data_IF_447860927542
#
_entry.id   IF_447860927542
#
_cell.length_a   1.000
_cell.length_b   1.000
_cell.length_c   1.000
_cell.angle_alpha   90.00
_cell.angle_beta   90.00
_cell.angle_gamma   90.00
#
_symmetry.space_group_name_H-M   'P 1'
#
loop_
_entity.id
_entity.type
_entity.pdbx_description
1 polymer ?
#
# COMPACT_ATOMS: atom_id res chain seq x y z
N UNK A 1 17.37 31.64 -11.64
CA UNK A 1 16.57 30.89 -10.20
C UNK A 1 16.28 29.30 -10.53
N UNK A 2 17.17 28.34 -11.40
CA UNK A 2 17.01 26.95 -11.64
C UNK A 2 18.58 26.35 -11.20
N UNK A 3 19.36 27.46 -11.12
CA UNK A 3 21.18 27.54 -10.80
C UNK A 3 20.78 27.53 -9.02
N UNK A 4 19.87 28.57 -8.16
CA UNK A 4 20.17 28.36 -7.12
C UNK A 4 19.22 27.17 -6.58
N UNK A 5 18.30 26.71 -7.57
CA UNK A 5 17.39 25.03 -6.59
C UNK A 5 18.73 23.52 -6.92
N UNK A 6 19.53 23.86 -7.85
CA UNK A 6 20.40 22.96 -8.18
C UNK A 6 21.73 22.78 -7.17
N UNK A 7 22.12 24.06 -6.33
CA UNK A 7 22.80 24.32 -5.72
C UNK A 7 22.77 24.36 -4.06
N UNK A 8 21.14 24.24 -3.89
CA UNK A 8 20.67 24.05 -2.48
C UNK A 8 20.50 22.57 -2.55
N UNK A 9 20.02 21.92 -3.61
CA UNK A 9 20.23 20.11 -3.87
C UNK A 9 21.46 19.72 -4.16
N UNK A 10 22.90 20.21 -4.12
CA UNK A 10 23.92 20.00 -3.98
C UNK A 10 24.46 20.06 -2.91
N UNK A 11 24.21 20.64 -1.91
CA UNK A 11 24.38 20.85 -0.23
C UNK A 11 23.49 19.81 0.42
N UNK A 12 22.95 19.21 0.32
CA UNK A 12 21.76 18.58 0.95
C UNK A 12 21.80 16.82 1.38
N UNK A 13 22.68 16.18 0.42
CA UNK A 13 22.88 14.87 0.18
C UNK A 13 24.14 14.82 0.15
N UNK A 14 25.04 15.03 1.61
CA UNK A 14 26.52 14.44 1.76
C UNK A 14 26.71 12.73 1.71
N UNK A 15 27.24 12.19 0.67
CA UNK A 15 27.78 11.50 0.94
C UNK A 15 28.73 11.58 1.98
N UNK A 16 28.88 11.83 3.27
CA UNK A 16 29.56 11.92 4.01
C UNK A 16 29.78 10.47 4.79
N UNK A 17 31.00 10.90 4.24
CA UNK A 17 31.95 9.15 4.57
C UNK A 17 32.28 9.21 6.32
N UNK A 18 31.85 10.05 6.65
CA UNK A 18 31.28 10.14 8.11
C UNK A 18 30.28 9.34 8.26
N UNK A 19 30.32 8.46 8.97
CA UNK A 19 28.94 7.44 9.31
C UNK A 19 28.39 8.25 11.02
N UNK A 20 27.45 9.01 10.26
CA UNK A 20 26.92 9.65 12.14
C UNK A 20 26.40 8.24 12.81
N UNK A 21 27.04 8.32 14.11
CA UNK A 21 27.01 7.04 14.64
C UNK A 21 25.01 6.72 15.06
N UNK A 22 24.51 7.52 14.61
CA UNK A 22 22.97 7.32 15.01
C UNK A 22 22.10 6.84 13.64
N UNK A 23 22.87 6.46 12.50
CA UNK A 23 21.87 6.23 11.48
C UNK A 23 21.98 4.60 11.08
N UNK A 24 21.46 4.03 10.84
CA UNK A 24 21.56 2.69 9.77
C UNK A 24 21.07 2.87 8.68
N UNK A 25 21.96 3.37 7.75
CA UNK A 25 21.98 3.23 6.21
C UNK A 25 21.53 1.78 6.08
N UNK A 26 20.86 1.45 4.37
CA UNK A 26 21.06 0.44 3.59
C UNK A 26 22.15 0.19 3.26
N UNK A 27 22.51 -1.28 3.06
CA UNK A 27 23.86 -1.06 2.50
C UNK A 27 24.04 -0.91 0.77
N UNK A 28 25.73 -0.28 1.06
CA UNK A 28 25.96 0.82 -0.13
C UNK A 28 25.84 -0.19 -1.47
N UNK A 29 26.05 -1.72 -2.08
CA UNK A 29 25.44 -2.52 -2.55
C UNK A 29 24.29 -2.51 -3.12
N UNK A 30 23.91 -2.69 -2.22
CA UNK A 30 21.66 -2.77 -1.94
C UNK A 30 21.21 -1.21 -2.51
N UNK A 31 21.54 -0.31 -2.33
CA UNK A 31 21.21 1.02 -2.80
C UNK A 31 22.08 1.24 -4.29
N UNK A 32 23.18 0.79 -4.40
CA UNK A 32 23.49 0.88 -5.85
C UNK A 32 23.02 0.57 -7.01
N UNK A 33 22.42 -1.54 -6.78
CA UNK A 33 21.32 -1.82 -6.91
C UNK A 33 20.57 -1.35 -7.59
N UNK A 34 19.70 -0.67 -6.45
CA UNK A 34 18.45 -0.40 -6.47
C UNK A 34 18.55 0.62 -7.40
N UNK A 35 19.45 1.70 -7.24
CA UNK A 35 20.01 2.94 -7.80
C UNK A 35 20.06 2.78 -9.48
N UNK A 36 20.64 1.37 -9.77
CA UNK A 36 20.83 0.76 -11.30
C UNK A 36 19.42 0.66 -12.07
N UNK A 37 18.28 0.52 -10.84
CA UNK A 37 17.19 -0.34 -11.83
C UNK A 37 16.11 1.20 -11.56
N UNK A 38 16.38 2.32 -10.66
CA UNK A 38 15.73 3.48 -11.26
C UNK A 38 15.90 4.53 -12.39
N UNK A 39 14.85 4.93 -12.70
CA UNK A 39 14.73 5.65 -14.21
C UNK A 39 15.63 6.98 -13.62
N UNK A 40 15.60 7.49 -12.48
CA UNK A 40 16.58 8.94 -12.18
C UNK A 40 18.15 9.06 -12.10
N UNK A 41 17.99 10.32 -12.91
CA UNK A 41 19.71 10.28 -13.12
C UNK A 41 20.29 11.38 -12.26
N UNK A 42 19.73 11.10 -11.53
CA UNK A 42 20.26 11.52 -10.10
C UNK A 42 19.74 11.22 -8.83
N UNK A 43 19.44 10.33 -8.33
CA UNK A 43 19.27 9.59 -6.86
C UNK A 43 19.57 9.94 -5.36
N UNK A 44 19.41 11.06 -5.39
CA UNK A 44 20.13 11.75 -4.29
C UNK A 44 19.90 11.13 -2.65
N UNK A 45 18.61 10.70 -2.33
CA UNK A 45 18.12 9.87 -1.71
C UNK A 45 17.19 8.74 -1.74
N UNK A 46 17.27 7.60 -0.99
CA UNK A 46 16.41 5.97 -1.29
C UNK A 46 15.24 6.66 -1.53
N UNK A 47 14.72 7.39 -0.65
CA UNK A 47 13.12 7.88 -0.71
C UNK A 47 12.61 9.52 -0.71
N UNK A 48 12.01 9.72 -2.09
CA UNK A 48 11.30 11.62 -1.82
C UNK A 48 10.18 11.97 -1.06
N UNK A 49 9.46 10.22 -0.66
CA UNK A 49 8.16 10.81 0.41
C UNK A 49 8.04 12.57 1.30
N UNK A 50 9.00 12.17 2.48
CA UNK A 50 8.74 13.12 3.35
C UNK A 50 9.37 14.36 2.67
N UNK A 51 9.55 14.73 1.22
CA UNK A 51 10.14 15.86 1.10
C UNK A 51 8.86 16.25 -0.25
N UNK A 52 8.11 15.71 -0.20
CA UNK A 52 7.15 16.24 -1.27
C UNK A 52 5.57 15.59 -1.06
N UNK A 53 5.44 14.84 -0.22
CA UNK A 53 4.33 14.22 0.02
C UNK A 53 3.47 14.40 1.44
N UNK A 54 1.99 14.08 1.31
CA UNK A 54 1.24 14.03 2.36
C UNK A 54 0.30 13.12 2.17
N UNK A 55 0.42 12.12 3.28
CA UNK A 55 -0.53 10.86 3.14
C UNK A 55 -1.87 11.29 4.08
N UNK A 56 -3.09 11.06 4.07
CA UNK A 56 -4.44 11.88 4.94
C UNK A 56 -5.22 10.00 5.11
N UNK A 57 -5.29 9.73 6.41
CA UNK A 57 -5.73 8.52 6.28
C UNK A 57 -7.08 8.28 7.38
N UNK A 58 -8.07 7.52 7.23
CA UNK A 58 -9.17 7.47 7.20
C UNK A 58 -9.26 8.16 9.26
N UNK A 59 -8.62 7.76 10.02
CA UNK A 59 -8.52 7.88 11.22
C UNK A 59 -7.90 9.51 11.67
N UNK A 60 -7.91 10.13 10.89
CA UNK A 60 -7.39 11.58 11.24
C UNK A 60 -5.27 11.50 10.79
N UNK A 61 -4.85 10.36 11.13
CA UNK A 61 -3.73 10.29 10.86
C UNK A 61 -2.83 10.16 9.84
N UNK A 62 -1.85 11.56 10.06
CA UNK A 62 -1.29 11.98 8.59
C UNK A 62 -0.02 11.35 8.74
N UNK A 63 0.80 10.60 7.49
CA UNK A 63 2.05 10.14 6.88
C UNK A 63 2.34 11.12 5.67
N UNK A 64 3.84 9.98 5.64
CA UNK A 64 4.27 10.64 4.02
C UNK A 64 4.36 10.07 2.94
N UNK A 65 3.90 8.42 3.53
CA UNK A 65 3.70 7.25 2.49
C UNK A 65 2.77 6.52 3.22
N UNK A 66 1.91 5.76 2.44
CA UNK A 66 1.25 4.29 3.00
C UNK A 66 1.82 3.62 3.58
N UNK A 67 3.10 2.76 3.43
CA UNK A 67 3.48 2.10 3.94
C UNK A 67 4.38 2.36 4.82
N UNK A 68 4.47 3.48 5.38
CA UNK A 68 5.11 3.86 6.26
C UNK A 68 4.21 4.38 7.67
N UNK A 69 3.25 3.07 7.94
CA UNK A 69 2.45 3.63 8.76
C UNK A 69 2.81 3.30 10.49
N UNK A 70 4.23 3.39 10.50
CA UNK A 70 4.09 3.50 12.12
C UNK A 70 4.70 5.10 12.45
N UNK A 71 5.14 5.62 11.04
CA UNK A 71 5.48 7.40 11.73
C UNK A 71 4.46 8.43 11.36
N UNK A 72 3.87 8.48 12.18
CA UNK A 72 2.61 9.74 12.09
C UNK A 72 3.47 10.77 12.20
N UNK A 73 3.27 11.77 11.68
CA UNK A 73 3.66 12.66 11.28
C UNK A 73 2.78 14.06 11.64
N UNK A 74 1.62 13.52 12.30
CA UNK A 74 0.61 14.61 12.98
C UNK A 74 -0.49 13.55 12.46
N UNK A 75 -1.74 14.42 13.37
CA UNK A 75 -2.85 13.95 13.02
C UNK A 75 -3.70 15.38 13.38
N UNK A 76 -5.20 14.89 12.53
CA UNK A 76 -6.09 15.66 12.20
C UNK A 76 -7.49 15.18 13.04
N UNK A 77 -8.22 16.32 13.93
CA UNK A 77 -8.12 17.48 13.45
C UNK A 77 -7.03 18.23 14.78
N UNK A 78 -6.32 17.53 15.43
CA UNK A 78 -5.59 17.83 16.17
C UNK A 78 -4.25 18.69 16.51
N UNK A 79 -4.19 18.99 15.04
CA UNK A 79 -3.30 20.01 14.66
C UNK A 79 -3.90 19.95 12.82
N UNK A 80 -3.37 21.44 12.64
CA UNK A 80 -3.83 21.98 11.20
C UNK A 80 -2.86 21.34 10.12
N UNK A 81 -3.35 20.94 8.81
CA UNK A 81 -2.56 20.52 7.64
C UNK A 81 -1.39 21.52 7.66
N UNK A 82 -1.04 22.44 7.93
CA UNK A 82 0.32 23.64 8.06
C UNK A 82 0.94 23.25 9.27
N UNK A 83 0.63 22.98 10.29
CA UNK A 83 1.57 22.44 11.30
C UNK A 83 1.65 21.17 10.94
N UNK A 84 0.98 20.51 10.67
CA UNK A 84 1.56 18.90 10.27
C UNK A 84 3.26 18.62 9.55
N UNK A 85 2.69 19.89 8.37
CA UNK A 85 3.76 19.66 7.04
C UNK A 85 4.89 20.32 7.53
N UNK A 86 4.99 21.49 8.91
CA UNK A 86 6.08 22.25 9.08
C UNK A 86 6.64 21.36 10.08
N UNK A 87 6.12 20.34 10.40
CA UNK A 87 6.08 19.91 11.88
C UNK A 87 7.43 18.97 12.19
N UNK A 88 8.13 18.67 13.70
CA UNK A 88 9.51 18.30 13.61
C UNK A 88 8.89 17.01 13.30
N UNK A 89 8.14 16.02 13.62
CA UNK A 89 7.86 14.55 12.87
C UNK A 89 8.36 14.15 11.83
N UNK A 90 7.59 15.12 10.59
CA UNK A 90 8.04 14.83 9.18
C UNK A 90 9.66 15.25 9.00
N UNK A 91 10.15 16.17 10.16
CA UNK A 91 12.07 16.63 9.56
C UNK A 91 12.56 15.62 10.22
N UNK A 92 12.14 14.83 11.23
CA UNK A 92 12.96 13.48 12.14
C UNK A 92 12.68 12.32 11.05
N UNK A 93 11.80 12.08 10.07
CA UNK A 93 11.73 10.90 8.68
C UNK A 93 12.66 11.58 7.92
N UNK A 94 12.47 13.11 7.62
CA UNK A 94 13.30 13.48 6.49
C UNK A 94 14.55 13.02 6.47
N UNK A 95 15.20 13.10 7.74
CA UNK A 95 16.43 13.51 7.89
C UNK A 95 17.24 11.77 7.94
N UNK A 96 16.47 10.69 8.79
CA UNK A 96 16.18 9.49 8.74
C UNK A 96 16.88 8.56 6.76
N UNK A 97 15.99 9.31 5.87
CA UNK A 97 16.27 8.78 4.28
C UNK A 97 16.85 9.75 3.79
N UNK A 98 17.23 10.74 4.17
CA UNK A 98 18.26 11.61 3.97
C UNK A 98 20.16 11.00 4.09
N UNK A 99 20.22 10.08 5.11
CA UNK A 99 21.03 9.37 5.53
C UNK A 99 20.56 7.69 4.99
N UNK A 100 19.34 7.67 4.11
CA UNK A 100 19.39 6.58 3.58
C UNK A 100 19.22 5.37 4.70
N UNK A 101 18.18 5.75 5.71
CA UNK A 101 17.96 4.79 6.69
C UNK A 101 16.35 4.93 6.95
N UNK A 102 16.03 3.03 6.70
CA UNK A 102 14.70 2.77 6.26
C UNK A 102 14.32 2.48 8.12
N UNK A 103 14.76 2.53 9.25
CA UNK A 103 14.18 1.96 10.48
C UNK A 103 13.08 2.62 11.11
N UNK A 104 12.87 4.31 10.44
CA UNK A 104 12.13 5.16 11.13
C UNK A 104 10.34 4.65 10.35
N UNK A 105 10.01 3.48 10.12
CA UNK A 105 9.29 2.90 9.69
C UNK A 105 8.86 2.27 8.39
N UNK A 106 10.19 2.58 7.50
CA UNK A 106 9.95 2.52 6.13
C UNK A 106 10.47 0.83 5.81
N UNK A 107 9.98 -0.29 6.98
CA UNK A 107 10.65 -1.72 6.81
C UNK A 107 10.49 -2.38 5.24
N UNK A 108 8.82 -2.14 4.95
CA UNK A 108 8.51 -2.82 3.91
C UNK A 108 8.97 -2.70 2.55
N UNK A 109 9.50 -1.37 2.16
CA UNK A 109 10.40 -0.89 0.99
C UNK A 109 11.91 -1.75 1.50
N UNK A 110 12.61 -1.86 3.07
CA UNK A 110 13.75 -2.54 3.56
C UNK A 110 13.71 -3.92 3.08
N UNK A 111 12.60 -4.61 3.41
CA UNK A 111 12.58 -6.18 2.77
C UNK A 111 12.38 -6.14 1.48
N UNK A 112 11.22 -5.56 0.36
CA UNK A 112 11.59 -5.31 -0.93
C UNK A 112 13.21 -5.14 -1.79
N UNK A 113 14.26 -4.62 -1.19
CA UNK A 113 15.64 -4.15 -1.10
C UNK A 113 16.63 -4.90 -0.90
N UNK A 114 16.11 -5.92 0.32
CA UNK A 114 16.71 -7.42 0.37
C UNK A 114 16.53 -8.30 0.17
N UNK A 115 15.37 -8.23 -0.38
CA UNK A 115 14.80 -9.42 -1.52
C UNK A 115 15.19 -8.99 -2.93
N UNK A 116 15.94 -8.08 -3.02
CA UNK A 116 15.98 -7.42 -4.10
C UNK A 116 14.85 -7.29 -5.56
N UNK A 117 13.96 -7.14 -4.51
CA UNK A 117 12.40 -7.14 -5.23
C UNK A 117 12.06 -5.08 -5.79
N UNK A 118 13.44 -4.73 -6.41
CA UNK A 118 13.18 -3.38 -6.91
C UNK A 118 11.72 -2.54 -7.16
N UNK A 119 11.68 -3.70 -8.20
CA UNK A 119 9.67 -3.02 -8.84
C UNK A 119 8.72 -2.79 -7.52
N UNK A 120 9.06 -3.48 -6.98
CA UNK A 120 8.06 -3.58 -5.35
C UNK A 120 8.42 -2.85 -4.54
N UNK A 121 9.60 -1.82 -4.21
CA UNK A 121 10.62 -0.83 -3.96
C UNK A 121 8.73 0.47 -3.74
N UNK A 122 8.18 1.09 -2.61
CA UNK A 122 7.02 1.84 -2.44
C UNK A 122 7.60 3.32 -2.96
N UNK A 123 9.65 3.44 -2.49
CA UNK A 123 9.88 4.48 -2.58
C UNK A 123 10.16 5.01 -3.97
N UNK A 124 10.23 4.21 -5.20
CA UNK A 124 10.32 4.67 -6.55
C UNK A 124 9.00 5.69 -6.64
N UNK A 125 7.69 4.90 -6.96
CA UNK A 125 6.47 5.84 -6.90
C UNK A 125 6.66 7.47 -6.73
N UNK A 126 7.78 7.96 -5.84
CA UNK A 126 7.84 9.13 -6.04
C UNK A 126 8.76 10.11 -6.29
N UNK A 127 10.05 9.37 -7.15
CA UNK A 127 10.67 9.90 -7.97
C UNK A 127 10.21 10.72 -9.04
N UNK A 128 8.99 10.41 -9.96
CA UNK A 128 8.63 11.46 -10.68
C UNK A 128 8.48 12.81 -10.73
N UNK A 129 8.51 12.92 -9.11
CA UNK A 129 7.95 14.34 -8.86
C UNK A 129 8.86 15.11 -8.34
N UNK A 130 8.50 16.41 -8.39
CA UNK A 130 9.76 17.55 -7.71
C UNK A 130 9.94 17.58 -6.53
N UNK A 131 10.97 17.50 -5.75
CA UNK A 131 11.18 17.66 -4.37
C UNK A 131 10.87 19.14 -4.21
N UNK A 132 10.21 19.38 -2.94
CA UNK A 132 9.62 20.91 -2.38
C UNK A 132 9.62 20.66 -1.12
N UNK A 133 11.11 21.75 -0.56
CA UNK A 133 10.67 21.66 1.26
C UNK A 133 9.53 22.57 1.51
N UNK A 134 9.47 23.56 1.31
CA UNK A 134 8.66 24.49 1.75
C UNK A 134 7.13 24.12 1.41
N UNK A 135 6.83 23.06 0.45
CA UNK A 135 5.45 23.22 0.48
C UNK A 135 4.94 21.40 -0.48
N UNK A 136 4.37 20.92 -0.27
CA UNK A 136 4.32 19.20 -1.11
C UNK A 136 3.62 19.47 -2.10
N UNK A 137 4.19 18.64 -3.39
CA UNK A 137 3.91 18.20 -4.42
C UNK A 137 2.76 17.58 -4.95
N UNK A 138 2.68 16.72 -3.84
CA UNK A 138 1.76 15.48 -3.90
C UNK A 138 0.83 15.29 -2.48
N UNK A 139 -0.72 15.28 -2.35
CA UNK A 139 -1.41 14.86 -1.50
C UNK A 139 -2.31 13.80 -1.47
N UNK A 140 -2.23 12.89 -0.72
CA UNK A 140 -2.97 11.38 -0.76
C UNK A 140 -3.70 11.30 -0.18
N UNK A 141 -5.35 11.28 0.01
CA UNK A 141 -6.78 10.98 0.81
C UNK A 141 -6.83 10.07 0.27
N UNK A 142 -7.16 9.20 1.77
CA UNK A 142 -7.59 8.03 2.02
C UNK A 142 -9.22 8.29 3.21
N UNK A 143 -9.89 9.72 3.24
CA UNK A 143 -10.60 9.62 4.04
C UNK A 143 -11.95 9.47 4.43
N UNK A 144 -12.51 8.77 3.65
CA UNK A 144 -13.79 7.81 4.14
C UNK A 144 -13.88 6.31 3.89
N UNK A 145 -14.67 5.36 4.51
CA UNK A 145 -15.00 4.08 3.96
C UNK A 145 -16.27 4.04 3.27
N UNK A 146 -17.14 5.16 3.10
CA UNK A 146 -18.34 4.73 2.46
C UNK A 146 -18.25 3.98 0.75
N UNK A 147 -18.68 2.61 0.62
CA UNK A 147 -18.45 1.87 -0.18
C UNK A 147 -19.66 1.44 -0.73
N UNK A 148 -20.26 0.39 -1.90
CA UNK A 148 -21.24 -0.18 -1.83
C UNK A 148 -20.97 -1.42 -2.68
N UNK A 149 -19.77 -2.46 -2.37
CA UNK A 149 -19.10 -3.63 -2.52
C UNK A 149 -18.75 -3.88 -1.01
N UNK A 150 -18.94 -5.75 -1.16
CA UNK A 150 -18.53 -6.85 -0.11
C UNK A 150 -17.25 -7.20 -0.52
N UNK A 151 -16.35 -6.87 -1.09
CA UNK A 151 -14.89 -7.73 -1.68
C UNK A 151 -14.83 -8.47 -0.66
N UNK A 152 -14.42 -9.94 -0.62
CA UNK A 152 -13.91 -10.87 -0.43
C UNK A 152 -12.55 -10.58 0.88
N UNK A 153 -11.91 -9.85 0.23
CA UNK A 153 -10.06 -9.18 0.88
C UNK A 153 -10.73 -8.18 1.64
N UNK A 154 -11.68 -7.35 1.19
CA UNK A 154 -11.81 -6.37 1.68
C UNK A 154 -12.61 -6.39 3.24
N UNK A 155 -12.30 -5.35 4.25
CA UNK A 155 -12.88 -5.55 5.48
C UNK A 155 -13.81 -4.46 6.16
N UNK A 156 -14.51 -3.58 6.74
CA UNK A 156 -15.77 -3.17 7.37
C UNK A 156 -14.90 -2.01 7.83
N UNK A 157 -13.78 -1.72 7.67
CA UNK A 157 -12.55 -0.13 7.80
C UNK A 157 -12.49 -0.03 6.42
N UNK A 158 -13.00 -0.71 5.40
CA UNK A 158 -13.04 -0.26 4.10
C UNK A 158 -13.84 0.06 3.20
N UNK A 159 -14.73 -0.54 3.61
CA UNK A 159 -16.33 -0.58 3.28
C UNK A 159 -17.38 -0.50 4.29
N UNK A 160 -18.06 0.67 3.94
CA UNK A 160 -19.20 0.63 5.06
C UNK A 160 -20.84 -0.48 4.91
N UNK A 161 -20.82 -1.07 3.55
CA UNK A 161 -21.48 -2.00 3.49
C UNK A 161 -20.70 -3.44 3.76
N UNK A 162 -19.77 -3.60 3.44
CA UNK A 162 -19.06 -4.98 4.99
C UNK A 162 -19.78 -4.73 6.29
N UNK A 163 -18.82 -3.03 6.49
CA UNK A 163 -18.83 -2.98 8.14
C UNK A 163 -20.51 -3.16 8.78
N UNK A 164 -21.72 -2.91 7.71
CA UNK A 164 -22.93 -3.40 8.42
C UNK A 164 -23.66 -4.26 7.57
N UNK A 165 -23.12 -5.31 6.77
CA UNK A 165 -24.23 -6.40 6.29
C UNK A 165 -23.12 -7.65 6.34
N UNK A 166 -22.06 -7.46 6.71
CA UNK A 166 -20.84 -8.60 7.11
C UNK A 166 -20.00 -8.72 8.69
N UNK A 167 -20.31 -7.67 9.20
CA UNK A 167 -19.47 -7.41 10.30
C UNK A 167 -20.52 -7.27 11.46
N UNK A 168 -21.41 -6.55 11.27
CA UNK A 168 -22.98 -5.80 11.72
C UNK A 168 -22.23 -4.72 13.26
N UNK A 169 -21.31 -4.03 12.36
CA UNK A 169 -20.68 -2.55 13.20
C UNK A 169 -21.53 -1.35 13.07
N UNK A 170 -21.41 -0.67 13.73
CA UNK A 170 -22.01 0.93 13.43
C UNK A 170 -21.17 1.62 12.62
N UNK A 171 -22.15 2.40 11.84
CA UNK A 171 -21.25 3.04 10.87
C UNK A 171 -19.60 4.01 11.28
N UNK A 172 -18.76 3.96 10.61
CA UNK A 172 -17.44 4.90 10.93
C UNK A 172 -17.97 6.20 10.24
N UNK A 173 -18.06 6.89 11.01
CA UNK A 173 -18.17 8.66 10.45
C UNK A 173 -16.31 9.39 10.63
N UNK A 174 -16.83 9.55 9.38
CA UNK A 174 -15.10 10.32 8.92
C UNK A 174 -15.09 11.80 10.05
N UNK A 175 -13.42 11.67 10.30
CA UNK A 175 -13.04 13.17 11.09
C UNK A 175 -12.69 14.25 10.05
N UNK A 176 -12.71 13.97 8.92
CA UNK A 176 -12.90 15.38 8.19
C UNK A 176 -13.87 15.89 7.92
N UNK A 177 -13.96 17.39 7.77
CA UNK A 177 -15.22 18.52 7.53
C UNK A 177 -14.65 19.42 6.11
N UNK A 178 -16.24 20.03 6.27
CA UNK A 178 -15.61 21.08 5.57
C UNK A 178 -14.56 22.32 5.67
N UNK A 179 -14.21 22.42 7.29
CA UNK A 179 -12.63 23.05 7.57
C UNK A 179 -11.63 22.22 7.23
N UNK A 180 -11.17 21.12 7.35
CA UNK A 180 -10.20 20.30 6.27
C UNK A 180 -10.45 20.50 5.10
N UNK A 181 -11.14 20.62 4.45
CA UNK A 181 -11.26 21.70 2.70
C UNK A 181 -10.78 22.41 2.63
N UNK A 182 -10.80 23.67 3.71
CA UNK A 182 -10.71 24.90 3.48
C UNK A 182 -9.19 24.70 4.28
N UNK A 183 -8.81 24.14 4.49
CA UNK A 183 -6.97 24.53 5.52
C UNK A 183 -6.35 23.93 4.11
N UNK A 184 -6.77 22.94 2.71
CA UNK A 184 -5.75 22.99 1.96
C UNK A 184 -5.92 24.00 0.67
N UNK A 185 -6.38 24.95 0.64
CA UNK A 185 -6.82 26.13 -0.08
C UNK A 185 -5.13 26.68 -0.43
N UNK A 186 -4.43 26.44 0.75
CA UNK A 186 -2.74 27.43 0.57
C UNK A 186 -1.76 25.95 -0.21
N UNK A 187 -2.38 25.13 -0.47
CA UNK A 187 -1.33 23.81 -0.96
C UNK A 187 -1.68 23.56 -2.86
N UNK A 188 -3.26 23.45 -2.74
CA UNK A 188 -4.16 23.64 -4.45
C UNK A 188 -3.03 24.08 -5.10
N UNK A 189 -2.65 25.16 -5.00
CA UNK A 189 -2.22 25.98 -6.30
C UNK A 189 -0.81 25.80 -6.71
N UNK A 190 -0.21 24.66 -6.02
CA UNK A 190 1.25 24.09 -5.82
C UNK A 190 1.19 22.74 -6.24
N UNK A 191 0.00 21.87 -5.99
CA UNK A 191 0.48 20.67 -5.88
C UNK A 191 0.44 20.63 -7.28
N UNK A 192 1.11 19.30 -7.67
CA UNK A 192 1.33 18.55 -9.64
C UNK A 192 0.54 17.45 -9.19
N UNK A 193 0.03 16.77 -7.95
CA UNK A 193 -1.00 15.68 -7.84
C UNK A 193 -1.43 15.14 -6.83
N UNK A 194 -3.06 15.24 -6.64
CA UNK A 194 -2.96 14.73 -5.99
C UNK A 194 -3.92 12.82 -5.79
N UNK A 195 -3.92 12.06 -5.14
CA UNK A 195 -4.36 10.74 -5.20
C UNK A 195 -5.70 10.84 -4.22
N UNK A 196 -6.55 9.89 -4.84
CA UNK A 196 -7.74 9.38 -4.37
C UNK A 196 -8.30 8.12 -4.11
N UNK A 197 -8.40 7.58 -2.91
CA UNK A 197 -8.63 6.10 -2.69
C UNK A 197 -9.06 6.00 -1.37
N UNK A 198 -9.63 4.77 -0.86
CA UNK A 198 -10.53 4.42 -0.05
C UNK A 198 -12.16 4.52 -0.24
N UNK A 199 -12.76 3.61 0.47
CA UNK A 199 -14.20 3.42 0.19
C UNK A 199 -14.48 3.22 -1.34
N UNK A 200 -15.31 3.68 -2.07
CA UNK A 200 -15.85 4.31 -3.12
C UNK A 200 -15.45 5.81 -3.54
N UNK A 201 -14.16 5.99 -4.25
CA UNK A 201 -14.07 7.39 -4.12
C UNK A 201 -15.34 8.03 -4.92
N UNK A 202 -16.45 8.34 -5.87
CA UNK A 202 -17.01 8.53 -6.84
C UNK A 202 -18.61 8.61 -5.56
N UNK A 203 -18.87 7.58 -4.77
CA UNK A 203 -19.67 8.14 -3.88
C UNK A 203 -19.45 9.13 -2.18
N UNK A 204 -18.10 9.40 -1.99
CA UNK A 204 -17.39 10.04 -1.17
C UNK A 204 -18.17 11.89 -1.35
N UNK A 205 -19.14 12.23 -0.72
CA UNK A 205 -19.27 13.67 -0.97
C UNK A 205 -17.62 14.96 -0.75
N UNK A 206 -17.17 14.72 0.42
CA UNK A 206 -16.40 15.11 0.71
C UNK A 206 -15.17 15.22 -0.75
N UNK A 207 -15.14 14.10 -1.21
CA UNK A 207 -13.86 14.23 -1.98
C UNK A 207 -14.51 15.23 -3.35
N UNK A 208 -15.84 15.53 -4.00
CA UNK A 208 -16.52 16.57 -5.20
C UNK A 208 -15.77 17.52 -4.46
N UNK A 209 -16.22 17.88 -3.14
CA UNK A 209 -15.65 19.26 -2.87
C UNK A 209 -13.97 19.91 -2.88
N UNK A 210 -13.14 18.77 -2.56
CA UNK A 210 -11.54 18.76 -2.81
C UNK A 210 -11.51 19.31 -4.34
N UNK A 211 -12.02 18.13 -4.93
CA UNK A 211 -12.21 18.12 -6.53
C UNK A 211 -12.78 19.33 -7.24
N UNK A 212 -13.40 19.89 -6.65
CA UNK A 212 -13.91 21.01 -7.18
C UNK A 212 -13.54 22.12 -7.06
N UNK A 213 -12.52 22.03 -5.72
CA UNK A 213 -11.44 23.44 -5.86
C UNK A 213 -9.87 23.11 -6.99
N UNK A 214 -9.87 21.93 -6.56
CA UNK A 214 -8.63 21.65 -7.48
C UNK A 214 -8.92 22.27 -8.79
N UNK A 215 -10.40 21.66 -9.36
CA UNK A 215 -10.36 22.19 -11.06
C UNK A 215 -10.39 23.74 -10.71
N UNK A 216 -10.80 24.14 -9.70
CA UNK A 216 -11.22 25.71 -9.97
C UNK A 216 -9.92 26.55 -10.04
N UNK A 217 -9.26 26.01 -8.85
CA UNK A 217 -7.94 26.73 -8.37
C UNK A 217 -6.71 25.92 -9.07
N UNK A 218 -6.36 25.30 -9.64
CA UNK A 218 -5.46 24.80 -10.12
C UNK A 218 -5.64 23.32 -11.17
N UNK A 219 -5.90 24.14 -12.60
CA UNK A 219 -6.66 23.05 -13.53
C UNK A 219 -5.36 22.08 -14.00
N UNK A 220 -4.05 22.43 -13.93
CA UNK A 220 -3.34 22.02 -14.07
C UNK A 220 -3.01 20.60 -13.30
N UNK A 221 -3.71 20.34 -11.74
CA UNK A 221 -2.69 19.51 -11.14
C UNK A 221 -3.77 18.28 -11.34
N UNK A 222 -2.91 17.43 -11.38
CA UNK A 222 -3.17 15.68 -11.87
C UNK A 222 -4.15 15.16 -10.92
N UNK A 223 -5.25 14.54 -10.74
CA UNK A 223 -6.42 13.71 -9.68
C UNK A 223 -6.43 12.84 -10.28
N UNK A 224 -5.47 11.92 -9.54
CA UNK A 224 -5.22 10.04 -9.62
C UNK A 224 -6.54 9.53 -9.22
N UNK A 225 -7.64 8.86 -9.21
CA UNK A 225 -8.61 8.07 -8.78
C UNK A 225 -8.61 6.36 -8.27
N UNK A 226 -8.52 5.94 -7.60
CA UNK A 226 -8.97 4.71 -7.46
C UNK A 226 -10.01 4.29 -7.35
N UNK A 227 -10.91 3.92 -8.58
CA UNK A 227 -11.96 3.14 -8.07
C UNK A 227 -12.83 1.90 -8.35
N UNK A 228 -13.69 1.25 -7.88
CA UNK A 228 -14.17 -0.03 -7.60
C UNK A 228 -14.76 -0.14 -9.28
N UNK A 229 -15.07 1.00 -10.12
CA UNK A 229 -15.49 1.04 -11.46
C UNK A 229 -17.15 0.98 -11.23
N UNK A 230 -17.67 0.94 -9.89
CA UNK A 230 -19.17 0.65 -10.46
C UNK A 230 -19.95 2.00 -10.66
N UNK A 231 -19.40 3.07 -9.86
CA UNK A 231 -20.15 4.36 -9.87
C UNK A 231 -19.36 5.47 -11.68
N UNK A 232 -21.08 5.30 -12.13
CA UNK A 232 -20.28 6.18 -13.55
C UNK A 232 -21.92 7.20 -13.62
N UNK A 233 -22.19 8.07 -12.79
CA UNK A 233 -23.45 8.95 -13.10
C UNK A 233 -23.10 10.25 -13.66
N UNK A 234 -24.61 11.31 -13.88
CA UNK A 234 -23.84 12.18 -14.43
C UNK A 234 -22.96 13.35 -13.89
N UNK A 235 -22.78 13.07 -12.33
CA UNK A 235 -22.06 13.98 -11.06
C UNK A 235 -20.87 13.93 -12.23
N UNK A 236 -20.30 12.34 -11.97
CA UNK A 236 -18.77 11.94 -11.70
C UNK A 236 -18.71 12.14 -13.34
N UNK A 237 -19.51 12.49 -14.40
CA UNK A 237 -18.89 12.75 -16.15
C UNK A 237 -18.91 14.19 -16.05
N UNK A 238 -19.54 15.24 -15.41
CA UNK A 238 -19.21 16.26 -15.90
C UNK A 238 -18.19 17.03 -14.97
N UNK A 239 -17.69 15.94 -13.80
CA UNK A 239 -16.80 16.46 -12.80
C UNK A 239 -15.42 16.12 -13.71
N UNK A 240 -15.62 15.13 -14.23
CA UNK A 240 -14.15 14.83 -15.55
C UNK A 240 -14.38 15.36 -16.42
N UNK A 241 -15.44 15.86 -16.72
CA UNK A 241 -15.04 16.62 -18.40
C UNK A 241 -14.21 18.36 -17.87
N UNK A 242 -14.58 18.73 -16.38
CA UNK A 242 -14.02 19.70 -16.03
C UNK A 242 -12.35 19.70 -15.38
N UNK A 243 -12.02 18.50 -14.87
CA UNK A 243 -10.96 18.27 -14.31
C UNK A 243 -9.98 17.62 -15.20
N UNK A 244 -8.86 17.24 -14.83
CA UNK A 244 -7.41 16.73 -15.34
C UNK A 244 -7.56 15.27 -14.39
N UNK A 245 -8.75 14.20 -14.71
CA UNK A 245 -8.37 12.78 -13.82
C UNK A 245 -7.44 11.73 -14.50
N UNK A 246 -7.19 11.14 -14.22
CA UNK A 246 -6.10 9.85 -13.98
C UNK A 246 -6.97 8.38 -13.20
N UNK A 247 -7.38 7.43 -14.20
CA UNK A 247 -8.15 6.66 -13.60
C UNK A 247 -7.76 5.16 -13.26
N UNK A 248 -7.77 4.88 -12.24
CA UNK A 248 -7.59 3.75 -11.92
C UNK A 248 -8.38 2.81 -11.19
N UNK A 249 -8.91 1.42 -11.67
CA UNK A 249 -10.15 0.68 -11.70
C UNK A 249 -9.45 -0.31 -11.15
N UNK A 250 -9.67 -0.76 -10.12
CA UNK A 250 -9.95 -1.97 -9.33
C UNK A 250 -10.55 -3.35 -10.39
N UNK A 251 -10.29 -4.18 -10.63
CA UNK A 251 -10.81 -5.21 -11.24
C UNK A 251 -9.94 -6.80 -11.00
N UNK A 252 -10.60 -7.19 -10.16
CA UNK A 252 -9.91 -8.44 -9.64
C UNK A 252 -10.48 -9.96 -10.45
N UNK A 253 -11.22 -9.66 -11.58
CA UNK A 253 -11.50 -11.09 -12.60
C UNK A 253 -12.14 -10.88 -13.68
N UNK A 254 -11.60 -11.22 -14.91
CA UNK A 254 -12.50 -10.87 -16.63
C UNK A 254 -13.03 -11.80 -16.88
N UNK A 255 -13.48 -12.92 -15.65
CA UNK A 255 -15.19 -13.82 -15.96
C UNK A 255 -15.52 -12.62 -14.95
N UNK A 256 -17.36 -13.30 -15.57
CA UNK A 256 -18.42 -12.41 -14.96
C UNK A 256 -18.33 -13.82 -13.15
N UNK A 257 -18.24 -14.32 -12.94
CA UNK A 257 -18.37 -15.59 -12.29
C UNK A 257 -17.19 -15.56 -11.30
N UNK A 258 -15.98 -15.11 -11.71
CA UNK A 258 -14.69 -14.91 -10.55
C UNK A 258 -15.03 -13.34 -10.51
N UNK A 259 -15.35 -12.39 -11.07
CA UNK A 259 -15.30 -11.05 -10.68
C UNK A 259 -16.59 -10.69 -9.69
N UNK A 260 -17.89 -11.19 -10.10
CA UNK A 260 -19.04 -11.36 -9.11
C UNK A 260 -18.99 -11.94 -8.16
N UNK A 261 -18.28 -12.89 -8.08
CA UNK A 261 -17.45 -13.41 -6.64
C UNK A 261 -16.92 -13.12 -5.77
N UNK A 262 -15.96 -12.64 -5.97
CA UNK A 262 -14.65 -11.25 -5.68
C UNK A 262 -15.55 -10.25 -4.83
N UNK A 263 -16.37 -9.80 -6.17
CA UNK A 263 -16.31 -8.02 -6.06
C UNK A 263 -18.18 -8.26 -5.80
N UNK A 264 -18.23 -8.57 -4.39
CA UNK A 264 -19.80 -9.18 -3.90
C UNK A 264 -20.96 -7.66 -4.63
N UNK A 265 -22.12 -8.06 -4.55
CA UNK A 265 -22.44 -6.41 -4.84
C UNK A 265 -22.61 -5.80 -6.21
N UNK A 266 -21.24 -5.84 -6.83
CA UNK A 266 -20.56 -5.40 -8.74
C UNK A 266 -21.69 -6.02 -9.54
N UNK A 267 -22.12 -5.59 -10.62
CA UNK A 267 -22.48 -6.09 -11.99
C UNK A 267 -21.49 -5.94 -13.08
N UNK A 268 -21.06 -7.17 -13.45
CA UNK A 268 -19.40 -7.43 -14.05
C UNK A 268 -19.79 -6.39 -15.60
N UNK A 269 -21.14 -6.70 -16.27
CA UNK A 269 -21.21 -5.87 -17.77
C UNK A 269 -21.09 -4.52 -17.29
N UNK A 270 -21.85 -3.91 -16.11
CA UNK A 270 -22.08 -2.69 -15.94
C UNK A 270 -20.33 -2.25 -15.97
N UNK A 271 -19.49 -2.71 -14.82
CA UNK A 271 -18.31 -2.58 -14.72
C UNK A 271 -17.04 -2.40 -16.09
N UNK A 272 -17.79 -3.20 -17.17
CA UNK A 272 -16.68 -3.35 -18.70
C UNK A 272 -17.70 -1.83 -19.04
N UNK A 273 -18.66 -1.52 -19.26
CA UNK A 273 -19.36 -0.37 -19.96
C UNK A 273 -18.39 0.92 -19.05
N UNK A 274 -18.24 0.88 -17.97
CA UNK A 274 -17.72 2.25 -17.30
C UNK A 274 -16.49 2.42 -17.43
N UNK A 275 -15.92 0.83 -17.27
CA UNK A 275 -14.14 0.57 -17.86
C UNK A 275 -13.94 1.53 -19.47
N UNK A 276 -14.71 0.78 -20.22
CA UNK A 276 -14.52 1.81 -21.55
C UNK A 276 -14.74 2.94 -21.65
N UNK A 277 -15.87 3.98 -21.16
CA UNK A 277 -16.20 4.95 -20.60
C UNK A 277 -14.94 5.85 -20.01
N UNK A 278 -14.11 4.78 -19.01
CA UNK A 278 -12.97 5.97 -18.44
C UNK A 278 -12.00 5.67 -19.04
N UNK A 279 -11.79 4.38 -20.08
CA UNK A 279 -10.42 4.54 -20.96
C UNK A 279 -10.40 5.31 -22.00
N UNK A 280 -11.55 5.42 -22.91
CA UNK A 280 -11.96 7.07 -23.54
C UNK A 280 -11.85 8.20 -23.09
N UNK A 281 -12.16 8.61 -21.82
CA UNK A 281 -11.89 9.30 -21.29
C UNK A 281 -10.32 10.13 -21.02
N UNK A 282 -9.93 8.81 -20.30
CA UNK A 282 -8.14 9.17 -20.08
C UNK A 282 -7.58 9.07 -21.52
N UNK A 283 -8.04 8.93 -22.66
CA UNK A 283 -7.76 8.61 -24.12
C UNK A 283 -7.40 10.21 -24.29
N UNK A 284 -8.53 10.73 -24.41
CA UNK A 284 -8.93 11.87 -24.65
C UNK A 284 -8.22 13.33 -23.62
N UNK A 285 -8.65 12.79 -22.97
CA UNK A 285 -7.44 13.74 -21.71
C UNK A 285 -6.24 13.69 -22.08
N UNK A 286 -5.42 12.99 -22.41
CA UNK A 286 -4.20 12.41 -22.48
C UNK A 286 -3.55 12.35 -21.18
N UNK A 287 -4.71 11.55 -19.94
CA UNK A 287 -4.40 10.75 -18.88
C UNK A 287 -3.94 9.31 -18.91
N UNK A 288 -3.41 9.04 -17.60
CA UNK A 288 -2.44 7.58 -17.64
C UNK A 288 -4.36 6.60 -17.41
N UNK A 289 -4.93 5.29 -17.96
CA UNK A 289 -5.49 4.51 -17.27
C UNK A 289 -5.12 3.60 -16.86
N UNK A 290 -5.79 2.88 -15.72
CA UNK A 290 -4.77 1.86 -14.49
C UNK A 290 -6.02 0.46 -14.59
N UNK A 291 -5.45 -0.30 -14.62
CA UNK A 291 -6.32 -1.54 -14.38
C UNK A 291 -5.18 -1.98 -13.00
N UNK A 292 -6.20 -1.94 -11.72
CA UNK A 292 -5.54 -2.86 -10.68
C UNK A 292 -6.32 -3.93 -10.31
N UNK A 293 -5.30 -5.13 -10.40
CA UNK A 293 -5.94 -6.60 -9.90
C UNK A 293 -5.03 -6.50 -8.81
N UNK A 294 -5.93 -7.25 -7.46
CA UNK A 294 -5.46 -7.79 -6.50
C UNK A 294 -5.31 -9.46 -7.06
N UNK A 295 -4.26 -9.75 -6.66
CA UNK A 295 -3.48 -11.50 -6.78
C UNK A 295 -4.09 -12.34 -5.88
N UNK A 296 -5.32 -13.24 -5.87
CA UNK A 296 -5.49 -14.02 -5.04
C UNK A 296 -5.90 -15.18 -5.67
N UNK A 297 -6.03 -15.94 -4.08
CA UNK A 297 -6.46 -17.55 -4.56
C UNK A 297 -7.62 -17.86 -5.57
N UNK A 298 -8.43 -17.05 -5.78
CA UNK A 298 -9.94 -17.00 -6.66
C UNK A 298 -9.68 -16.72 -8.18
N UNK A 299 -8.41 -16.07 -8.56
CA UNK A 299 -8.16 -15.18 -9.68
C UNK A 299 -6.77 -15.63 -10.46
N UNK A 300 -6.18 -16.32 -9.47
CA UNK A 300 -4.43 -16.45 -9.91
C UNK A 300 -4.45 -16.91 -11.42
N UNK A 301 -5.18 -17.60 -11.66
CA UNK A 301 -5.54 -18.25 -13.17
C UNK A 301 -5.85 -17.21 -14.03
N UNK A 302 -6.72 -16.09 -14.20
CA UNK A 302 -7.09 -14.82 -14.80
C UNK A 302 -5.81 -13.73 -14.92
N UNK A 303 -5.04 -13.80 -13.96
CA UNK A 303 -4.05 -12.75 -14.18
C UNK A 303 -3.38 -12.56 -15.70
N UNK A 304 -2.65 -13.85 -16.03
CA UNK A 304 -2.12 -13.65 -17.10
C UNK A 304 -3.08 -12.90 -18.35
N UNK A 305 -4.25 -13.02 -18.46
CA UNK A 305 -5.16 -12.45 -19.49
C UNK A 305 -5.31 -10.65 -19.42
N UNK A 306 -5.11 -10.49 -17.98
CA UNK A 306 -4.65 -8.89 -17.80
C UNK A 306 -4.06 -8.19 -18.64
N UNK A 307 -3.12 -8.92 -19.23
CA UNK A 307 -1.89 -8.38 -20.05
C UNK A 307 -3.13 -7.94 -21.11
N UNK A 308 -3.33 -8.74 -22.54
CA UNK A 308 -4.15 -8.51 -23.38
C UNK A 308 -5.67 -7.85 -23.26
N UNK A 309 -5.78 -7.51 -21.80
CA UNK A 309 -7.05 -6.71 -21.49
C UNK A 309 -6.28 -5.37 -21.54
N UNK A 310 -5.26 -5.45 -20.66
CA UNK A 310 -4.81 -3.79 -20.50
C UNK A 310 -4.18 -3.18 -21.55
N UNK A 311 -4.10 -4.28 -22.76
CA UNK A 311 -3.50 -3.64 -24.29
C UNK A 311 -4.75 -3.32 -24.56
N UNK A 312 -5.74 -3.88 -24.86
CA UNK A 312 -7.06 -3.61 -25.55
C UNK A 312 -7.28 -2.01 -25.19
N UNK A 313 -7.30 -1.59 -23.63
CA UNK A 313 -7.82 -0.11 -23.51
C UNK A 313 -6.90 0.63 -22.84
N UNK A 314 -5.38 0.52 -23.16
CA UNK A 314 -3.96 1.23 -23.48
C UNK A 314 -3.89 1.19 -21.76
N UNK A 315 -4.42 0.70 -20.81
CA UNK A 315 -4.26 0.59 -19.27
C UNK A 315 -2.84 0.00 -19.10
N UNK A 316 -1.86 0.98 -18.18
CA UNK A 316 -0.95 0.12 -17.48
C UNK A 316 -1.44 -1.12 -16.13
N UNK A 317 -1.07 -2.21 -16.43
CA UNK A 317 -1.60 -3.07 -15.06
C UNK A 317 -0.87 -3.01 -14.38
N UNK A 318 -1.86 -2.62 -12.89
CA UNK A 318 -1.05 -2.93 -11.45
C UNK A 318 -1.43 -4.42 -11.09
N UNK A 319 -0.73 -4.95 -10.23
CA UNK A 319 -1.00 -6.84 -9.57
C UNK A 319 -0.41 -5.68 -8.13
N UNK A 320 -1.66 -6.29 -7.58
CA UNK A 320 -1.03 -6.00 -5.68
C UNK A 320 -1.02 -7.49 -4.96
N UNK A 321 -0.18 -7.84 -4.22
CA UNK A 321 -0.47 -8.69 -3.45
C UNK A 321 -1.67 -8.25 -2.12
N UNK A 322 -2.36 -9.79 -2.14
CA UNK A 322 -3.01 -9.62 -0.63
C UNK A 322 -1.86 -10.21 0.11
N UNK A 323 -1.86 -9.78 1.47
CA UNK A 323 -1.36 -10.04 2.65
C UNK A 323 -2.59 -10.74 4.01
N UNK A 324 -3.29 -9.38 3.53
CA UNK A 324 -4.58 -9.98 4.05
C UNK A 324 -5.83 -10.16 3.91
N UNK A 325 -6.82 -10.84 4.15
CA UNK A 325 -7.22 -11.77 4.98
C UNK A 325 -6.07 -13.24 4.52
N UNK A 326 -5.08 -13.60 4.72
CA UNK A 326 -4.84 -14.95 4.31
C UNK A 326 -5.04 -16.16 3.82
N UNK A 327 -6.41 -16.20 4.19
CA UNK A 327 -7.71 -17.30 3.20
C UNK A 327 -7.67 -16.60 1.87
N UNK A 328 -7.98 -15.71 1.29
CA UNK A 328 -7.50 -15.01 -0.06
C UNK A 328 -5.60 -14.75 -0.55
N UNK A 329 -4.92 -14.70 -0.10
CA UNK A 329 -3.71 -14.65 -0.25
C UNK A 329 -3.49 -15.69 -0.87
N UNK A 330 -2.25 -15.56 -1.90
CA UNK A 330 -1.23 -16.62 -2.43
C UNK A 330 -0.30 -16.88 -1.37
N UNK A 331 0.61 -15.93 -0.73
CA UNK A 331 1.74 -16.38 0.17
C UNK A 331 1.02 -17.48 1.10
N UNK A 332 -0.04 -17.43 1.65
CA UNK A 332 -0.78 -18.77 2.42
C UNK A 332 -1.08 -19.80 2.12
N UNK A 333 -1.04 -20.28 0.51
CA UNK A 333 -1.39 -21.52 0.12
C UNK A 333 -0.23 -22.35 0.22
N UNK A 334 -0.48 -23.61 -0.11
CA UNK A 334 0.55 -24.89 0.06
C UNK A 334 1.81 -24.99 -0.98
N UNK A 335 2.47 -24.84 -0.53
CA UNK A 335 3.48 -25.11 -1.65
C UNK A 335 3.42 -25.62 -2.60
N UNK A 336 3.22 -26.82 -3.19
CA UNK A 336 2.65 -27.38 -4.36
C UNK A 336 1.89 -26.59 -4.83
N UNK A 337 0.89 -25.98 -4.43
CA UNK A 337 -0.17 -24.97 -5.18
C UNK A 337 0.73 -23.57 -5.62
N UNK A 338 1.99 -22.98 -4.57
CA UNK A 338 2.66 -21.76 -5.42
C UNK A 338 3.32 -22.57 -6.36
N UNK A 339 4.28 -23.44 -6.23
CA UNK A 339 4.26 -24.06 -7.25
C UNK A 339 3.80 -24.38 -8.48
N UNK A 340 2.53 -24.79 -8.47
CA UNK A 340 1.73 -24.66 -9.66
C UNK A 340 1.68 -23.31 -10.43
N UNK A 341 1.31 -22.65 -9.15
CA UNK A 341 1.16 -21.19 -9.71
C UNK A 341 2.14 -20.94 -10.08
N UNK A 342 3.31 -20.96 -10.02
CA UNK A 342 4.90 -20.14 -10.55
C UNK A 342 4.53 -20.95 -12.21
N UNK A 343 4.70 -22.10 -12.04
CA UNK A 343 4.62 -22.52 -13.21
C UNK A 343 3.42 -22.32 -14.41
N UNK A 344 2.65 -22.29 -13.95
CA UNK A 344 1.49 -21.94 -15.08
C UNK A 344 1.39 -20.13 -14.99
N UNK A 345 2.21 -19.65 -14.51
CA UNK A 345 2.37 -17.98 -15.28
C UNK A 345 3.56 -17.81 -15.86
N UNK A 346 4.75 -18.36 -15.42
CA UNK A 346 5.75 -18.66 -16.14
C UNK A 346 5.76 -19.32 -17.59
N UNK A 347 5.07 -20.02 -17.64
CA UNK A 347 4.66 -21.11 -18.90
C UNK A 347 3.30 -19.51 -20.04
N UNK A 348 2.49 -19.33 -18.99
CA UNK A 348 1.36 -18.10 -19.80
C UNK A 348 2.48 -16.93 -20.58
N UNK A 349 3.96 -16.31 -19.89
CA UNK A 349 4.69 -16.21 -20.53
C UNK A 349 4.92 -15.74 -22.11
N UNK A 350 5.09 -17.42 -22.40
CA UNK A 350 4.84 -17.75 -23.97
C UNK A 350 4.12 -17.21 -24.98
N UNK A 351 2.97 -17.14 -24.46
CA UNK A 351 2.03 -16.56 -25.04
C UNK A 351 1.66 -15.23 -25.39
N UNK A 352 2.57 -14.33 -24.93
CA UNK A 352 2.97 -13.02 -25.17
C UNK A 352 4.19 -12.25 -25.59
N UNK A 353 4.13 -12.76 -26.52
CA UNK A 353 5.73 -12.75 -27.50
C UNK A 353 5.69 -11.64 -28.16
N UNK A 354 4.39 -10.69 -28.58
CA UNK A 354 4.84 -9.15 -28.93
C UNK A 354 4.59 -7.97 -27.80
N UNK A 355 4.79 -8.79 -26.54
CA UNK A 355 4.80 -7.34 -25.29
C UNK A 355 6.44 -7.59 -24.89
N UNK A 356 7.35 -7.78 -25.44
CA UNK A 356 8.61 -7.97 -24.78
C UNK A 356 9.10 -6.95 -24.31
N UNK A 357 8.49 -5.54 -24.11
CA UNK A 357 9.27 -5.03 -23.66
C UNK A 357 8.33 -3.18 -22.87
N UNK A 358 7.03 -3.72 -22.54
CA UNK A 358 5.67 -2.90 -22.18
C UNK A 358 6.51 -3.17 -20.34
N UNK A 359 5.78 -2.33 -19.70
CA UNK A 359 5.87 -2.02 -18.24
C UNK A 359 4.96 -2.79 -17.68
N UNK A 360 3.86 -3.52 -18.35
CA UNK A 360 2.82 -4.08 -17.70
C UNK A 360 3.57 -5.74 -18.18
N UNK A 361 3.87 -6.23 -18.86
CA UNK A 361 5.16 -7.19 -18.43
C UNK A 361 6.37 -7.14 -17.65
N UNK A 362 6.51 -6.30 -17.19
CA UNK A 362 7.11 -5.95 -16.08
C UNK A 362 6.69 -5.82 -14.88
N UNK A 363 6.01 -6.23 -14.42
CA UNK A 363 5.39 -5.68 -13.51
C UNK A 363 4.32 -7.30 -13.24
N UNK A 364 4.09 -8.19 -14.32
CA UNK A 364 3.73 -9.52 -14.22
C UNK A 364 5.03 -10.62 -13.91
N UNK A 365 6.21 -9.96 -14.27
CA UNK A 365 7.81 -10.68 -14.45
C UNK A 365 7.55 -10.25 -12.50
N UNK A 366 7.70 -9.40 -12.64
CA UNK A 366 8.16 -9.04 -10.83
C UNK A 366 7.06 -9.45 -9.88
N UNK A 367 5.67 -10.02 -10.68
CA UNK A 367 4.75 -10.51 -9.37
C UNK A 367 4.75 -12.66 -9.32
N UNK A 368 5.63 -13.02 -10.50
CA UNK A 368 5.92 -14.18 -10.73
C UNK A 368 6.97 -14.39 -9.74
N UNK A 369 8.48 -13.42 -9.58
CA UNK A 369 9.17 -13.56 -9.45
C UNK A 369 8.82 -13.56 -7.42
N UNK A 370 7.66 -12.59 -7.35
CA UNK A 370 7.34 -12.39 -5.94
C UNK A 370 6.83 -14.04 -5.27
N UNK A 371 5.62 -14.71 -6.34
CA UNK A 371 5.21 -16.18 -5.96
C UNK A 371 6.69 -17.17 -5.16
N UNK A 372 7.51 -16.79 -6.38
CA UNK A 372 9.01 -17.42 -6.84
C UNK A 372 9.61 -17.90 -4.87
N UNK A 373 9.53 -16.23 -5.10
CA UNK A 373 10.14 -15.80 -3.15
C UNK A 373 8.89 -16.68 -2.08
N UNK A 374 7.87 -16.58 -2.26
CA UNK A 374 6.80 -17.50 -1.10
C UNK A 374 7.33 -18.78 -1.31
N UNK A 375 7.06 -19.44 -2.33
CA UNK A 375 7.53 -21.07 -2.34
C UNK A 375 9.22 -21.23 -1.94
N UNK A 376 9.84 -20.41 -2.12
CA UNK A 376 11.27 -20.33 -2.11
C UNK A 376 11.53 -20.42 -0.17
N UNK A 377 10.71 -19.19 0.33
CA UNK A 377 10.78 -19.03 1.85
C UNK A 377 9.92 -20.20 2.46
N UNK A 378 8.56 -20.84 1.73
CA UNK A 378 8.15 -21.65 2.39
C UNK A 378 8.80 -23.09 2.64
N UNK A 379 9.89 -23.15 1.46
CA UNK A 379 11.10 -24.38 1.05
C UNK A 379 11.79 -24.32 2.90
N UNK A 380 12.55 -23.00 3.11
CA UNK A 380 13.18 -22.71 4.31
C UNK A 380 12.43 -22.89 5.26
N UNK A 381 11.10 -22.84 6.09
CA UNK A 381 10.32 -23.12 6.89
C UNK A 381 10.42 -24.76 6.76
N UNK A 382 11.84 -25.44 7.30
CA UNK A 382 11.08 -27.07 7.17
C UNK A 382 10.04 -27.31 7.63
N UNK A 383 8.85 -28.50 7.04
CA UNK A 383 7.90 -28.91 7.59
C UNK A 383 7.91 -29.74 9.33
N UNK A 384 7.34 -28.84 9.93
CA UNK A 384 7.35 -29.27 11.52
C UNK A 384 7.83 -30.93 11.74
N UNK A 385 9.53 -31.15 11.72
CA UNK A 385 10.11 -32.63 11.86
C UNK A 385 8.62 -32.61 13.38
N UNK A 386 8.36 -34.31 13.19
CA UNK A 386 7.36 -34.47 14.29
C UNK A 386 8.42 -34.27 15.97
N UNK A 387 9.38 -33.57 15.56
CA UNK A 387 10.62 -33.74 16.63
C UNK A 387 10.55 -32.05 17.02
N UNK A 388 9.72 -31.10 16.36
CA UNK A 388 9.79 -29.43 17.04
C UNK A 388 9.38 -29.75 18.33
N UNK A 389 10.82 -29.33 19.75
CA UNK A 389 10.01 -29.63 20.80
C UNK A 389 9.65 -28.20 21.78
N UNK A 390 9.89 -27.25 20.70
CA UNK A 390 9.38 -25.46 21.25
C UNK A 390 7.76 -25.12 20.90
N UNK A 391 7.67 -24.27 21.46
CA UNK A 391 6.60 -23.27 20.98
C UNK A 391 6.42 -22.47 20.02
N UNK A 392 5.69 -22.30 19.04
CA UNK A 392 5.80 -21.25 17.82
C UNK A 392 5.07 -20.05 18.07
N UNK A 393 4.63 -20.16 19.56
CA UNK A 393 4.02 -18.81 20.43
C UNK A 393 4.94 -18.57 20.97
N UNK A 394 6.23 -19.14 21.47
CA UNK A 394 7.52 -18.22 22.26
C UNK A 394 8.09 -17.91 20.95
N UNK A 395 8.28 -18.65 20.05
CA UNK A 395 9.07 -17.85 18.18
C UNK A 395 8.25 -16.51 18.18
N UNK A 396 7.35 -16.19 18.02
CA UNK A 396 6.64 -15.73 17.51
C UNK A 396 7.13 -14.42 18.26
N UNK A 397 6.55 -14.38 19.67
CA UNK A 397 7.32 -13.58 20.77
C UNK A 397 8.82 -12.83 20.75
N UNK A 398 9.68 -14.17 20.63
CA UNK A 398 10.94 -13.51 20.49
C UNK A 398 10.93 -12.70 19.27
N UNK A 399 11.04 -12.78 17.89
CA UNK A 399 10.53 -12.25 16.86
C UNK A 399 9.85 -11.21 17.24
N UNK A 400 9.01 -10.77 17.89
CA UNK A 400 7.92 -9.44 18.11
C UNK A 400 9.58 -8.60 19.06
N UNK A 401 9.78 -9.48 20.22
CA UNK A 401 10.67 -8.47 20.92
C UNK A 401 12.26 -8.14 20.04
N UNK A 402 12.64 -9.30 19.49
CA UNK A 402 13.93 -9.09 18.80
C UNK A 402 13.64 -7.73 17.60
N UNK A 403 12.53 -7.65 16.99
CA UNK A 403 12.06 -6.54 16.14
C UNK A 403 11.88 -5.22 16.82
N UNK A 404 11.22 -5.13 17.73
CA UNK A 404 11.30 -4.29 18.94
C UNK A 404 12.72 -3.58 19.29
N UNK A 405 13.95 -4.66 19.88
CA UNK A 405 14.88 -4.05 20.82
C UNK A 405 15.89 -4.29 19.53
N UNK A 406 15.91 -4.19 17.38
CA UNK A 406 16.37 -4.03 17.03
C UNK A 406 16.53 -2.43 16.65
N UNK A 407 15.10 -2.00 16.94
CA UNK A 407 14.55 -0.36 16.51
C UNK A 407 15.06 0.42 17.09
N UNK A 408 16.28 1.29 16.63
CA UNK A 408 16.64 2.09 17.54
C UNK A 408 16.10 3.54 17.40
N UNK A 409 14.83 3.51 16.74
CA UNK A 409 13.97 4.58 16.38
C UNK A 409 13.08 4.33 17.63
N UNK A 410 13.14 3.56 18.52
CA UNK A 410 12.47 3.34 19.73
C UNK A 410 13.52 3.55 20.89
N UNK A 411 13.19 4.26 21.77
CA UNK A 411 14.15 4.82 22.91
C UNK A 411 14.78 3.50 23.72
N UNK A 412 15.67 3.26 24.49
CA UNK A 412 15.99 1.78 25.15
C UNK A 412 14.65 1.41 26.22
N UNK A 413 14.46 2.45 27.03
CA UNK A 413 13.59 3.13 27.97
C UNK A 413 12.48 2.40 27.91
N UNK A 414 12.13 2.76 26.39
CA UNK A 414 10.34 2.16 25.82
C UNK A 414 10.03 1.03 25.74
N UNK A 415 11.56 0.93 25.08
CA UNK A 415 11.41 -0.79 24.43
C UNK A 415 10.42 -2.15 25.03
N UNK A 416 11.43 -2.24 26.28
CA UNK A 416 9.95 -2.97 26.98
C UNK A 416 8.94 -2.88 27.11
N UNK A 417 8.53 -1.08 27.48
CA UNK A 417 7.01 -1.30 27.69
C UNK A 417 6.61 -1.38 26.08
N UNK A 418 6.59 -1.17 25.30
CA UNK A 418 6.14 -1.34 23.86
C UNK A 418 5.83 -3.45 23.36
N UNK A 419 7.16 -3.71 23.61
CA UNK A 419 7.17 -4.98 23.77
C UNK A 419 5.79 -5.70 24.70
N UNK A 420 6.01 -5.52 26.00
CA UNK A 420 5.05 -5.52 26.91
C UNK A 420 3.52 -5.42 26.40
N UNK A 421 3.42 -3.95 25.66
CA UNK A 421 1.78 -3.93 25.15
C UNK A 421 1.62 -4.31 23.79
N UNK A 422 2.42 -4.99 23.03
CA UNK A 422 2.23 -5.77 21.96
C UNK A 422 2.29 -7.20 22.43
N UNK A 423 2.95 -7.67 23.37
CA UNK A 423 2.68 -9.40 23.38
C UNK A 423 1.35 -9.31 24.65
N UNK A 424 1.11 -8.40 25.45
CA UNK A 424 -0.39 -8.39 26.23
C UNK A 424 -1.53 -8.53 24.65
N UNK A 425 -1.39 -7.77 23.80
CA UNK A 425 -2.29 -7.85 22.83
C UNK A 425 -2.72 -9.30 22.31
N UNK A 426 -0.86 -9.74 21.84
CA UNK A 426 -0.76 -10.80 21.61
C UNK A 426 -1.78 -12.10 22.17
N UNK A 427 -1.70 -12.20 23.88
CA UNK A 427 -1.79 -12.58 24.49
C UNK A 427 -3.65 -12.90 24.37
N UNK A 428 -4.28 -11.78 24.78
CA UNK A 428 -5.37 -11.41 24.68
C UNK A 428 -6.48 -11.88 23.37
N UNK A 429 -5.58 -11.68 21.75
CA UNK A 429 -6.25 -12.07 20.50
C UNK A 429 -5.99 -13.57 20.63
N UNK A 430 -5.06 -14.60 21.64
CA UNK A 430 -5.15 -15.90 21.84
C UNK A 430 -5.87 -16.18 22.48
N UNK A 431 -6.18 -15.74 23.62
CA UNK A 431 -7.17 -15.96 24.63
C UNK A 431 -8.63 -16.21 24.30
N UNK A 432 -8.71 -15.62 22.92
CA UNK A 432 -9.93 -15.94 22.28
C UNK A 432 -10.30 -17.18 21.77
N UNK A 433 -8.84 -17.92 21.19
CA UNK A 433 -9.04 -18.98 20.65
C UNK A 433 -9.29 -20.18 21.97
N UNK A 434 -10.04 -21.11 21.57
CA UNK A 434 -10.46 -22.75 22.56
C UNK A 434 -9.88 -23.69 22.56
N UNK A 435 -8.57 -23.34 21.88
CA UNK A 435 -7.16 -24.81 21.76
C UNK A 435 -6.14 -24.01 22.03
N UNK A 436 -5.09 -24.94 22.48
CA UNK A 436 -3.58 -24.51 22.47
C UNK A 436 -3.28 -25.02 20.96
N UNK A 437 -3.84 -25.70 20.52
CA UNK A 437 -3.35 -26.55 18.83
C UNK A 437 -3.66 -25.34 18.03
N UNK A 438 -4.69 -24.60 18.13
CA UNK A 438 -4.92 -23.65 17.14
C UNK A 438 -4.10 -22.56 17.62
N UNK A 439 -3.99 -22.41 18.68
CA UNK A 439 -2.88 -21.31 18.85
C UNK A 439 -1.61 -21.44 18.43
N UNK A 440 -0.80 -22.42 18.40
CA UNK A 440 0.41 -22.83 17.70
C UNK A 440 0.40 -22.96 16.12
N UNK A 441 -0.90 -23.71 15.63
CA UNK A 441 -0.39 -23.42 13.80
C UNK A 441 -0.82 -21.85 13.59
N UNK A 442 -1.65 -20.82 14.37
CA UNK A 442 -1.89 -19.48 14.05
C UNK A 442 -0.29 -18.86 14.32
N UNK A 443 0.11 -19.12 15.15
CA UNK A 443 1.47 -18.49 15.85
C UNK A 443 2.61 -18.78 14.43
N UNK A 444 2.60 -20.13 14.09
CA UNK A 444 3.08 -21.14 13.27
C UNK A 444 2.94 -20.33 11.65
N UNK A 445 1.96 -20.13 11.30
CA UNK A 445 1.70 -18.89 9.95
C UNK A 445 1.58 -17.47 10.25
N UNK A 446 1.53 -17.09 11.39
CA UNK A 446 2.68 -15.09 11.86
C UNK A 446 3.24 -14.91 11.53
N UNK A 447 4.20 -15.82 11.96
CA UNK A 447 6.02 -15.76 11.77
C UNK A 447 6.14 -15.91 10.56
N UNK A 448 5.05 -16.71 9.60
CA UNK A 448 5.65 -16.42 7.73
C UNK A 448 5.18 -14.99 7.35
N UNK A 449 4.42 -14.39 7.79
CA UNK A 449 4.44 -12.84 7.33
C UNK A 449 5.24 -12.20 7.64
N UNK A 450 5.93 -10.99 7.11
CA UNK A 450 7.20 -9.75 7.46
C UNK A 450 6.51 -9.19 9.01
N UNK A 451 7.81 -9.90 9.67
CA UNK A 451 7.21 -9.20 11.46
C UNK A 451 6.73 -8.24 11.19
N UNK A 452 6.93 -7.47 10.28
CA UNK A 452 6.86 -5.52 10.44
C UNK A 452 5.47 -5.69 10.18
N UNK A 453 4.56 -6.14 8.82
CA UNK A 453 3.10 -6.36 8.91
C UNK A 453 2.27 -6.72 9.85
N UNK A 454 3.42 -7.44 10.82
CA UNK A 454 2.54 -7.95 12.45
C UNK A 454 2.65 -7.00 13.10
N UNK A 455 3.47 -6.29 13.47
CA UNK A 455 3.98 -5.71 14.56
C UNK A 455 3.23 -3.90 14.33
N UNK A 456 3.24 -3.51 12.87
CA UNK A 456 2.25 -2.58 12.29
C UNK A 456 0.38 -2.86 13.05
N UNK A 457 0.20 -4.71 12.37
CA UNK A 457 -1.30 -4.71 12.70
C UNK A 457 -1.72 -4.65 13.84
N UNK A 458 -0.64 -5.23 14.67
CA UNK A 458 -0.42 -5.19 16.69
C UNK A 458 -0.63 -3.91 16.93
N UNK A 459 -0.26 -2.72 16.22
CA UNK A 459 -0.15 -1.44 16.50
C UNK A 459 -1.15 -0.73 16.19
N UNK A 460 -1.77 -0.87 15.06
CA UNK A 460 -2.96 -0.12 14.50
C UNK A 460 -4.15 -0.69 14.33
N UNK A 461 -4.34 -1.86 14.01
CA UNK A 461 -5.45 -2.56 14.62
C UNK A 461 -5.85 -2.93 15.63
N UNK A 462 -7.45 -3.27 15.92
CA UNK A 462 -8.21 -3.57 17.23
C UNK A 462 -7.90 -4.79 17.38
N UNK A 463 -8.39 -5.52 17.86
CA UNK A 463 -7.96 -7.24 18.69
C UNK A 463 -8.56 -7.92 18.02
N UNK A 464 -9.84 -7.31 17.80
CA UNK A 464 -11.11 -8.63 16.96
C UNK A 464 -10.83 -8.50 15.90
N UNK A 465 -9.77 -7.64 15.25
CA UNK A 465 -9.23 -8.03 13.60
C UNK A 465 -8.41 -8.42 13.97
N UNK A 466 -7.30 -8.30 14.67
CA UNK A 466 -6.29 -9.26 14.75
C UNK A 466 -6.66 -10.55 15.01
N UNK A 467 -7.76 -11.26 15.73
CA UNK A 467 -8.34 -12.23 16.14
C UNK A 467 -8.88 -13.00 14.83
N UNK A 468 -9.61 -12.08 13.73
CA UNK A 468 -10.08 -12.53 12.79
C UNK A 468 -8.99 -12.64 11.66
N UNK A 469 -8.08 -12.02 11.76
CA UNK A 469 -7.02 -12.30 11.01
C UNK A 469 -6.66 -13.74 11.07
N UNK A 470 -5.74 -13.94 12.55
CA UNK A 470 -5.29 -15.40 13.12
C UNK A 470 -6.14 -16.52 12.60
N UNK A 471 -7.42 -16.15 13.14
CA UNK A 471 -8.26 -17.55 12.91
C UNK A 471 -8.11 -17.76 10.73
N UNK A 472 -8.03 -16.87 10.32
CA UNK A 472 -7.92 -16.90 8.71
C UNK A 472 -7.11 -18.04 8.22
N UNK A 473 -5.60 -17.81 9.56
CA UNK A 473 -4.87 -18.74 8.96
C UNK A 473 -5.02 -20.49 9.32
N UNK A 474 -5.92 -20.39 9.97
CA UNK A 474 -6.77 -22.03 10.12
C UNK A 474 -7.05 -22.50 8.97
N UNK A 475 -8.01 -21.79 8.35
CA UNK A 475 -8.55 -22.23 6.98
C UNK A 475 -7.56 -22.06 5.71
N UNK A 476 -7.22 -23.40 5.27
CA UNK A 476 -6.30 -23.55 4.12
C UNK A 476 -7.19 -23.40 2.80
#
# INVERSE_FOLDING_TARGET
>A
MITKLLNRAKLLFKNDKHIHSNYQPVANDLLTAYNAHRTLKHPKALCHAPFMNLYFGRQGNVLVCCHNRKHIIGTYPSQSVSEIWKGAKRKELTEYLRHNDLSSGCHVCKWDLEQKQFENVKAIHFDPFPVNFDYPAVMEFELDNTCNLECTMCSGEFSSTIRKNRDGKAPIKSVYDAQFVEQLDPFITRLTTTRFSGGEPFLIDLYFDIWSKIVAMNPTCLIAVQSNGTVLNSRVKSLLEKGRFEIGISLDGLSKSTYERIRKNANFERVLENIAYFADYCKRKNTCFRISVCAMRENWREIPLFLHFCEQYHAQLEIHNVWFPPNSSLWNLEKEMQKEIVDFLTEALDQFQPLKKSNNLRNYQAFIQQVQTWYETNNAVEPIDDQFSGSFREELTQLIRNHILADKSIKPEAAEFKIQQLLTKVDHVFDRFNSDEKIELASKRMIQVPIELIVSSLSFENEERIHEQAIAFLNK
#
